data_IF_548444880875
#
_entry.id   IF_548444880875
#
_cell.length_a   1.000
_cell.length_b   1.000
_cell.length_c   1.000
_cell.angle_alpha   90.00
_cell.angle_beta   90.00
_cell.angle_gamma   90.00
#
_symmetry.space_group_name_H-M   'P 1'
#
loop_
_entity.id
_entity.type
_entity.pdbx_description
1 polymer ?
#
# COMPACT_ATOMS: atom_id res chain seq x y z
N UNK A 1 1.29 -9.28 16.02
CA UNK A 1 2.28 -10.12 16.13
C UNK A 1 2.66 -11.16 15.82
N UNK A 2 1.48 -11.80 16.38
CA UNK A 2 1.11 -12.93 16.49
C UNK A 2 1.35 -13.96 15.05
N UNK A 3 0.59 -12.79 14.11
CA UNK A 3 0.14 -13.56 13.05
C UNK A 3 1.43 -13.33 11.96
N UNK A 4 2.34 -12.64 12.21
CA UNK A 4 3.56 -12.67 11.37
C UNK A 4 4.63 -13.48 11.66
N UNK A 5 4.90 -13.83 13.24
CA UNK A 5 5.37 -15.39 13.88
C UNK A 5 5.00 -16.50 13.77
N UNK A 6 3.38 -16.82 13.14
CA UNK A 6 3.19 -17.42 12.68
C UNK A 6 3.41 -18.03 11.57
N UNK A 7 3.62 -16.64 10.74
CA UNK A 7 3.94 -16.93 8.81
C UNK A 7 5.14 -17.50 8.84
N UNK A 8 6.40 -17.13 9.45
CA UNK A 8 7.48 -17.32 9.52
C UNK A 8 7.37 -19.11 10.28
N UNK A 9 6.53 -19.32 11.44
CA UNK A 9 6.81 -21.19 11.80
C UNK A 9 6.18 -21.75 11.03
N UNK A 10 5.23 -21.72 10.03
CA UNK A 10 4.49 -22.23 9.14
C UNK A 10 4.83 -22.01 7.59
N UNK A 11 6.36 -21.49 7.57
CA UNK A 11 7.01 -21.02 5.76
C UNK A 11 5.29 -20.46 4.99
N UNK A 12 4.60 -19.43 5.58
CA UNK A 12 3.56 -19.22 4.80
C UNK A 12 3.64 -18.01 4.46
N UNK A 13 3.08 -17.23 3.30
CA UNK A 13 3.04 -15.35 3.19
C UNK A 13 2.26 -15.34 4.42
N UNK A 14 2.54 -13.76 4.57
CA UNK A 14 2.15 -12.90 5.48
C UNK A 14 0.62 -12.51 4.77
N UNK A 15 -0.23 -12.21 5.83
CA UNK A 15 -1.94 -11.51 5.63
C UNK A 15 -1.51 -9.96 4.93
N UNK A 16 -0.38 -9.62 4.64
CA UNK A 16 -0.29 -8.23 4.49
C UNK A 16 1.35 -8.53 3.81
N UNK A 17 1.66 -7.64 2.38
CA UNK A 17 2.94 -7.77 1.67
C UNK A 17 3.49 -6.33 1.72
N UNK A 18 4.34 -5.81 1.11
CA UNK A 18 4.78 -4.63 0.82
C UNK A 18 3.87 -4.01 -0.20
N UNK A 19 3.10 -4.48 -0.93
CA UNK A 19 2.06 -4.02 -2.21
C UNK A 19 1.04 -3.14 -1.33
N UNK A 20 0.24 -3.57 0.16
CA UNK A 20 -0.46 -3.71 0.86
C UNK A 20 0.11 -2.22 1.51
N UNK A 21 1.37 -2.16 1.53
CA UNK A 21 2.03 -0.90 2.24
C UNK A 21 2.15 0.58 1.04
N UNK A 22 2.95 0.40 -0.33
CA UNK A 22 2.77 1.02 -1.42
C UNK A 22 1.20 1.53 -2.08
N UNK A 23 0.54 0.91 -2.76
CA UNK A 23 -0.90 1.11 -2.57
C UNK A 23 -1.08 2.70 -2.16
N UNK A 24 -1.42 2.52 -0.46
CA UNK A 24 -2.33 3.76 0.01
C UNK A 24 -0.92 4.82 -0.24
N UNK A 25 0.27 4.74 -0.39
CA UNK A 25 1.20 5.84 -0.18
C UNK A 25 1.07 6.36 -1.81
N UNK A 26 0.62 5.35 -2.72
CA UNK A 26 0.44 6.32 -3.79
C UNK A 26 -0.37 7.26 -4.27
N UNK A 27 -1.57 6.57 -3.51
CA UNK A 27 -3.06 6.83 -3.28
C UNK A 27 -2.94 8.27 -2.73
N UNK A 28 -2.33 8.54 -1.85
CA UNK A 28 -1.85 9.90 -0.81
C UNK A 28 -1.09 10.85 -1.73
N UNK A 29 -0.09 10.22 -2.49
CA UNK A 29 0.64 11.50 -3.32
C UNK A 29 -0.22 11.83 -4.20
N UNK A 30 -1.20 11.18 -5.05
CA UNK A 30 -1.92 11.44 -6.00
C UNK A 30 -3.24 12.34 -5.70
N UNK A 31 -3.85 12.04 -4.19
CA UNK A 31 -4.69 12.92 -3.99
C UNK A 31 -4.21 14.45 -3.28
N UNK A 32 -3.03 14.60 -3.16
CA UNK A 32 -2.00 15.66 -3.03
C UNK A 32 -1.97 16.39 -4.35
N UNK A 33 -1.64 15.69 -4.80
CA UNK A 33 -1.14 16.35 -6.30
C UNK A 33 -2.55 17.14 -7.01
N UNK A 34 -3.45 15.87 -6.74
CA UNK A 34 -4.99 16.44 -7.59
C UNK A 34 -5.40 18.21 -6.92
N UNK A 35 -5.48 17.94 -5.27
CA UNK A 35 -5.99 18.81 -4.54
C UNK A 35 -4.86 20.62 -5.11
N UNK A 36 -3.43 19.64 -5.53
CA UNK A 36 -2.66 21.04 -5.85
C UNK A 36 -2.53 21.60 -6.95
N UNK A 37 -3.02 20.71 -8.42
CA UNK A 37 -3.58 21.12 -9.57
C UNK A 37 -5.08 21.31 -9.90
N UNK A 38 -5.87 21.01 -8.81
CA UNK A 38 -7.08 21.37 -8.92
C UNK A 38 -7.92 20.27 -10.05
N UNK A 39 -7.17 19.16 -10.41
CA UNK A 39 -8.04 18.29 -11.57
C UNK A 39 -7.92 16.95 -11.12
N UNK A 40 -8.33 15.89 -11.45
CA UNK A 40 -8.28 14.34 -11.29
C UNK A 40 -6.94 14.01 -11.73
N UNK A 41 -6.09 13.57 -10.90
CA UNK A 41 -5.14 12.59 -11.16
C UNK A 41 -5.06 11.10 -11.49
N UNK A 42 -4.77 10.30 -12.52
CA UNK A 42 -4.21 9.31 -12.73
C UNK A 42 -3.34 8.33 -11.94
N UNK A 43 -3.75 7.46 -11.34
CA UNK A 43 -2.49 6.51 -10.74
C UNK A 43 -1.95 5.86 -11.92
N UNK A 44 -0.60 5.87 -12.33
CA UNK A 44 0.14 5.12 -13.27
C UNK A 44 -0.16 3.71 -12.90
N UNK A 45 0.03 2.15 -13.58
CA UNK A 45 0.11 0.98 -13.09
C UNK A 45 1.69 0.86 -12.37
#
# INVERSE_FOLDING_TARGET
>A
MKEFFNSIIHDTDTAVTGIDGLKPVLIGLAANRSYREGRPVKLEE
#
